data_IF_846452325123
#
_entry.id   IF_846452325123
#
_cell.length_a   1.000
_cell.length_b   1.000
_cell.length_c   1.000
_cell.angle_alpha   90.00
_cell.angle_beta   90.00
_cell.angle_gamma   90.00
#
_symmetry.space_group_name_H-M   'P 1'
#
loop_
_entity.id
_entity.type
_entity.pdbx_description
1 polymer ?
#
# COMPACT_ATOMS: atom_id res chain seq x y z
N UNK A 1 12.80 -7.77 57.81
CA UNK A 1 11.63 -8.19 57.13
C UNK A 1 11.17 -6.63 56.85
N UNK A 2 11.27 -5.86 56.01
CA UNK A 2 10.09 -4.87 54.98
C UNK A 2 10.88 -4.25 53.86
N UNK A 3 11.84 -4.89 52.98
CA UNK A 3 12.37 -4.16 51.86
C UNK A 3 11.59 -4.96 50.30
N UNK A 4 10.76 -5.83 50.60
CA UNK A 4 10.82 -6.49 49.30
C UNK A 4 9.47 -6.35 48.44
N UNK A 5 8.44 -4.87 49.10
CA UNK A 5 7.06 -4.88 48.46
C UNK A 5 6.96 -3.72 47.88
N UNK A 6 8.01 -2.93 47.39
CA UNK A 6 7.80 -1.66 46.45
C UNK A 6 8.37 -1.94 45.26
N UNK A 7 9.14 -3.14 44.67
CA UNK A 7 9.86 -3.99 43.49
C UNK A 7 8.65 -3.98 42.32
N UNK A 8 7.63 -3.97 42.52
CA UNK A 8 7.14 -5.02 41.61
C UNK A 8 5.56 -3.73 40.62
N UNK A 9 5.61 -3.05 41.13
CA UNK A 9 4.47 -2.03 40.09
C UNK A 9 5.55 -0.55 38.83
N UNK A 10 6.67 -1.41 38.34
CA UNK A 10 7.05 -0.33 37.39
C UNK A 10 7.29 -1.37 36.25
N UNK A 11 6.60 -2.27 35.94
CA UNK A 11 7.00 -2.82 34.83
C UNK A 11 5.40 -3.32 33.94
N UNK A 12 5.00 -2.07 33.84
CA UNK A 12 3.65 -2.19 32.62
C UNK A 12 3.25 -0.98 32.54
N UNK A 13 4.79 -0.21 31.86
CA UNK A 13 4.21 0.80 31.35
C UNK A 13 4.50 0.80 29.84
N UNK A 14 4.03 -0.38 29.14
CA UNK A 14 4.36 -0.64 27.57
C UNK A 14 4.20 0.96 26.86
N UNK A 15 4.68 1.56 26.75
CA UNK A 15 5.30 2.82 26.03
C UNK A 15 4.59 2.71 24.88
N UNK A 16 2.90 2.56 24.50
CA UNK A 16 2.62 2.65 22.69
C UNK A 16 3.22 3.99 22.42
N UNK A 17 4.21 3.33 22.03
CA UNK A 17 4.92 4.39 20.84
C UNK A 17 4.27 4.70 19.36
N UNK A 18 3.13 5.49 19.24
CA UNK A 18 2.24 5.94 18.18
C UNK A 18 3.19 6.40 17.50
N UNK A 19 4.54 5.44 16.55
CA UNK A 19 4.95 6.19 15.38
C UNK A 19 3.94 6.76 14.14
N UNK A 20 3.74 7.79 14.39
CA UNK A 20 3.19 8.87 13.31
C UNK A 20 4.50 8.70 12.27
N UNK A 21 4.11 7.77 11.30
CA UNK A 21 4.25 8.12 9.70
C UNK A 21 4.26 9.32 9.37
N UNK A 22 4.80 10.32 8.49
CA UNK A 22 4.54 11.41 8.16
C UNK A 22 3.52 10.82 6.82
N UNK A 23 2.66 11.42 6.82
CA UNK A 23 1.65 11.13 5.84
C UNK A 23 2.03 11.54 4.71
N UNK A 24 2.16 11.24 3.13
CA UNK A 24 2.52 11.73 2.22
C UNK A 24 1.77 13.33 1.85
N UNK A 25 2.65 14.56 1.84
CA UNK A 25 2.31 15.56 1.87
C UNK A 25 2.48 15.85 -0.14
N UNK A 26 0.83 15.75 -0.43
CA UNK A 26 0.54 16.20 -1.88
C UNK A 26 0.92 17.34 -2.15
N UNK A 27 1.92 17.58 -3.48
CA UNK A 27 2.50 18.41 -4.19
C UNK A 27 1.25 19.81 -4.31
N UNK A 28 1.31 20.59 -4.78
CA UNK A 28 0.17 21.81 -5.34
C UNK A 28 0.28 21.28 -6.77
N UNK A 29 -1.41 21.00 -7.28
CA UNK A 29 -1.20 20.94 -7.96
C UNK A 29 -2.44 21.50 -8.78
N UNK A 30 -2.20 22.06 -10.12
CA UNK A 30 -3.14 22.79 -10.68
C UNK A 30 -4.55 21.71 -11.59
N UNK A 31 -5.25 22.06 -11.19
CA UNK A 31 -6.28 20.92 -11.69
C UNK A 31 -7.51 21.92 -12.82
N UNK A 32 -7.97 21.77 -13.85
CA UNK A 32 -9.33 22.18 -14.27
C UNK A 32 -10.27 22.39 -13.82
N UNK A 33 -10.98 23.63 -14.01
CA UNK A 33 -12.38 23.13 -13.40
C UNK A 33 -13.11 22.52 -13.09
N UNK A 34 -13.93 21.47 -11.98
CA UNK A 34 -14.78 20.42 -11.80
C UNK A 34 -14.10 19.22 -11.56
N UNK A 35 -12.91 19.40 -11.80
CA UNK A 35 -11.63 18.22 -11.51
C UNK A 35 -11.35 18.30 -9.98
N UNK A 36 -10.69 17.13 -8.88
CA UNK A 36 -10.57 17.19 -7.58
C UNK A 36 -9.75 15.70 -7.57
N UNK A 37 -8.51 15.51 -6.79
CA UNK A 37 -7.83 14.68 -6.64
C UNK A 37 -7.16 14.45 -5.43
N UNK A 38 -7.02 13.57 -4.75
CA UNK A 38 -6.67 12.88 -3.25
C UNK A 38 -5.85 11.60 -3.47
N UNK A 39 -5.00 11.94 -2.15
CA UNK A 39 -4.15 10.19 -2.17
C UNK A 39 -4.82 9.54 -2.29
N UNK A 40 -5.03 8.63 -3.09
CA UNK A 40 -5.83 7.07 -2.51
C UNK A 40 -4.98 5.98 -1.73
N UNK A 41 -3.52 5.82 -1.65
CA UNK A 41 -3.19 5.37 -0.95
C UNK A 41 -1.40 5.80 -0.74
N UNK A 42 -0.79 5.68 -0.70
CA UNK A 42 0.90 5.64 -0.36
C UNK A 42 1.19 4.05 0.39
N UNK A 43 1.07 2.83 0.36
CA UNK A 43 1.31 1.96 0.97
C UNK A 43 1.96 1.24 -0.48
N UNK A 44 1.88 2.06 -1.48
CA UNK A 44 2.58 0.52 -2.88
C UNK A 44 3.86 1.74 -3.59
N UNK A 45 5.26 0.84 -2.69
CA UNK A 45 5.76 1.87 -2.98
C UNK A 45 6.32 1.35 -4.15
N UNK A 46 6.98 2.78 -4.99
CA UNK A 46 7.25 2.49 -6.45
C UNK A 46 5.86 1.71 -7.04
N UNK A 47 4.87 2.75 -7.10
CA UNK A 47 4.08 2.50 -8.14
C UNK A 47 4.15 2.57 -9.88
N UNK A 48 3.94 1.62 -10.12
CA UNK A 48 3.86 1.48 -11.92
C UNK A 48 2.83 1.84 -12.72
N UNK A 49 2.52 0.10 -13.41
CA UNK A 49 1.18 0.41 -14.22
C UNK A 49 -0.08 0.22 -13.50
N UNK A 50 -0.79 0.53 -14.11
CA UNK A 50 -2.01 0.00 -12.69
C UNK A 50 -3.48 -0.46 -14.00
N UNK A 51 -4.33 -1.56 -13.32
CA UNK A 51 -5.06 -1.75 -14.28
C UNK A 51 -6.84 -1.99 -13.31
N UNK A 52 -7.58 -1.48 -14.11
CA UNK A 52 -9.06 -1.70 -12.89
C UNK A 52 -9.03 -3.23 -13.44
N UNK A 53 -9.49 -4.10 -12.47
CA UNK A 53 -10.28 -5.85 -13.11
C UNK A 53 -11.56 -5.44 -12.41
N UNK A 54 -12.24 -6.72 -11.78
CA UNK A 54 -13.65 -6.90 -11.19
C UNK A 54 -13.73 -6.08 -9.79
N UNK A 55 -14.76 -5.55 -9.45
CA UNK A 55 -15.46 -5.43 -8.32
C UNK A 55 -14.34 -3.98 -7.82
N UNK A 56 -13.78 -3.23 -8.81
CA UNK A 56 -13.13 -2.13 -8.46
C UNK A 56 -12.13 -2.23 -8.20
N UNK A 57 -11.36 -3.53 -8.25
CA UNK A 57 -9.73 -3.75 -7.65
C UNK A 57 -8.85 -2.84 -8.62
N UNK A 58 -8.54 -2.40 -8.08
CA UNK A 58 -6.92 -1.47 -9.09
C UNK A 58 -5.88 -2.85 -8.71
N UNK A 59 -5.40 -3.16 -9.54
CA UNK A 59 -4.21 -3.79 -9.37
C UNK A 59 -2.67 -2.72 -10.06
N UNK A 60 -1.69 -2.87 -9.15
CA UNK A 60 -0.56 -1.89 -9.26
C UNK A 60 0.69 -2.78 -9.41
N UNK A 61 1.43 -2.91 -10.09
CA UNK A 61 2.91 -3.16 -9.93
C UNK A 61 3.50 -2.32 -9.71
N UNK A 62 5.09 -3.28 -9.22
CA UNK A 62 6.17 -2.42 -9.01
C UNK A 62 7.44 -2.76 -9.06
N UNK A 63 7.95 -2.11 -9.98
CA UNK A 63 9.04 -2.53 -11.03
C UNK A 63 10.59 -3.36 -9.55
N UNK A 64 11.08 -2.37 -9.01
CA UNK A 64 11.85 -2.82 -8.27
C UNK A 64 11.74 -3.49 -6.70
N UNK A 65 10.90 -3.25 -6.51
CA UNK A 65 9.93 -3.95 -5.01
C UNK A 65 9.85 -5.43 -5.86
N UNK A 66 9.17 -5.77 -7.46
CA UNK A 66 9.36 -7.14 -7.50
C UNK A 66 7.79 -7.42 -6.92
N UNK A 67 7.02 -6.77 -6.93
CA UNK A 67 5.48 -6.82 -6.51
C UNK A 67 4.32 -6.30 -7.44
N UNK A 68 3.22 -7.10 -7.32
CA UNK A 68 2.27 -6.67 -7.48
C UNK A 68 0.64 -6.36 -6.20
N UNK A 69 0.41 -5.31 -6.21
CA UNK A 69 -0.38 -5.28 -5.07
C UNK A 69 -1.85 -5.29 -5.86
N UNK A 70 -3.11 -5.81 -5.01
CA UNK A 70 -4.34 -5.51 -5.18
C UNK A 70 -4.87 -4.12 -4.39
N UNK A 71 -5.70 -3.68 -4.61
CA UNK A 71 -5.87 -1.85 -4.01
C UNK A 71 -7.37 -2.36 -3.95
N UNK A 72 -8.31 -2.53 -2.95
CA UNK A 72 -9.72 -2.22 -3.12
C UNK A 72 -10.09 -1.11 -2.00
N UNK A 73 -11.66 -1.11 -2.31
CA UNK A 73 -11.76 0.21 -1.66
C UNK A 73 -11.91 1.58 -1.77
N UNK A 74 -11.45 1.51 -3.20
CA UNK A 74 -11.19 3.09 -3.56
C UNK A 74 -11.86 4.25 -3.10
N UNK A 75 -12.97 4.51 -3.04
CA UNK A 75 -14.37 4.91 -2.87
C UNK A 75 -14.42 5.02 -1.29
N UNK A 76 -14.16 3.78 -0.35
CA UNK A 76 -13.72 4.17 0.94
C UNK A 76 -12.36 3.73 1.53
N UNK A 77 -12.17 3.13 2.63
CA UNK A 77 -11.07 3.26 3.52
C UNK A 77 -10.30 2.12 2.51
N UNK A 78 -9.36 2.22 2.02
CA UNK A 78 -8.81 1.33 0.68
C UNK A 78 -7.64 0.41 1.58
N UNK A 79 -8.16 -0.80 1.24
CA UNK A 79 -7.14 -2.05 1.66
C UNK A 79 -6.06 -2.39 0.24
N UNK A 80 -5.09 -1.94 1.22
CA UNK A 80 -3.77 -2.70 0.01
C UNK A 80 -3.11 -4.80 -0.03
N UNK A 81 -3.24 -5.13 -0.80
CA UNK A 81 -2.66 -6.65 -0.24
C UNK A 81 -1.55 -6.63 -1.51
N UNK A 82 -0.42 -7.14 -1.03
CA UNK A 82 0.33 -7.61 -2.23
C UNK A 82 0.21 -8.81 -2.74
N UNK A 83 -0.33 -9.58 -4.04
CA UNK A 83 -1.38 -10.36 -4.49
C UNK A 83 -0.02 -11.68 -5.21
N UNK A 84 1.41 -10.96 -5.53
CA UNK A 84 2.47 -11.54 -6.08
C UNK A 84 3.98 -10.94 -5.59
N UNK A 85 4.77 -11.42 -5.21
CA UNK A 85 6.25 -10.81 -5.20
C UNK A 85 7.35 -11.74 -5.74
N UNK A 86 8.34 -10.92 -5.73
CA UNK A 86 9.57 -12.08 -6.26
C UNK A 86 10.06 -11.95 -7.87
N UNK A 87 9.21 -10.58 -8.43
CA UNK A 87 8.99 -11.08 -9.59
C UNK A 87 10.21 -10.10 -9.89
N UNK A 88 10.90 -10.59 -11.34
CA UNK A 88 11.81 -9.92 -12.00
C UNK A 88 11.28 -8.31 -13.36
N UNK A 89 11.71 -7.29 -11.94
CA UNK A 89 11.24 -6.08 -12.83
C UNK A 89 9.69 -5.67 -13.34
N UNK A 90 8.85 -6.49 -12.66
CA UNK A 90 6.96 -6.38 -13.41
C UNK A 90 6.73 -4.67 -13.51
N UNK A 91 6.99 -4.71 -15.00
CA UNK A 91 5.95 -3.29 -15.30
C UNK A 91 4.59 -3.44 -15.69
N UNK A 92 4.65 -4.19 -16.80
CA UNK A 92 2.69 -4.25 -17.33
C UNK A 92 2.14 -5.10 -16.30
N UNK A 93 0.87 -4.20 -16.32
CA UNK A 93 -0.34 -5.49 -15.79
C UNK A 93 -1.30 -4.92 -16.19
N UNK A 94 -2.42 -5.80 -16.80
CA UNK A 94 -3.65 -5.97 -17.63
C UNK A 94 -4.38 -6.96 -16.89
N UNK A 95 -5.92 -6.50 -16.94
CA UNK A 95 -7.20 -7.48 -16.20
C UNK A 95 -7.94 -7.84 -17.41
N UNK A 96 -8.09 -9.12 -17.80
CA UNK A 96 -9.21 -9.75 -18.82
C UNK A 96 -9.24 -10.75 -18.15
N UNK A 97 -11.19 -10.84 -18.14
CA UNK A 97 -11.95 -12.00 -18.27
C UNK A 97 -11.81 -12.89 -16.79
N UNK A 98 -11.50 -12.16 -15.49
CA UNK A 98 -11.13 -12.57 -14.19
C UNK A 98 -9.58 -12.71 -14.07
N UNK A 99 -8.52 -13.45 -14.79
CA UNK A 99 -7.22 -13.05 -15.57
C UNK A 99 -6.68 -11.77 -15.01
N UNK A 100 -5.11 -11.88 -14.30
CA UNK A 100 -4.60 -11.00 -14.09
C UNK A 100 -3.30 -11.44 -14.49
N UNK A 101 -2.77 -10.83 -16.44
CA UNK A 101 -1.39 -10.59 -16.64
C UNK A 101 -0.82 -9.57 -16.22
N UNK A 102 0.64 -10.26 -15.83
CA UNK A 102 1.95 -9.30 -15.39
C UNK A 102 2.99 -9.92 -16.19
N UNK A 103 3.41 -8.35 -17.02
CA UNK A 103 4.27 -8.54 -17.63
C UNK A 103 6.01 -8.57 -17.12
N UNK A 104 6.64 -9.25 -17.04
CA UNK A 104 8.57 -8.98 -16.40
C UNK A 104 9.05 -8.69 -17.68
N UNK A 105 10.02 -8.78 -17.32
CA UNK A 105 11.31 -8.16 -18.51
C UNK A 105 11.59 -9.64 -19.25
N UNK A 106 11.29 -10.77 -19.01
CA UNK A 106 11.81 -11.66 -19.46
C UNK A 106 10.22 -12.45 -19.96
N UNK A 107 8.89 -12.07 -19.31
CA UNK A 107 7.95 -13.24 -19.54
C UNK A 107 6.74 -12.39 -19.12
N UNK A 108 5.63 -12.88 -19.70
CA UNK A 108 4.22 -12.81 -19.32
C UNK A 108 3.33 -14.21 -18.75
#
# INVERSE_FOLDING_TARGET
MSKFLCTLAISIAFLITFSSTPAFQMPDIDLPEGFSIKVLTDQVPGARSMALGDKGTLFVSTMREGKVYAVSGIDSEPEVLTIASGLYMPNGVAFKDGDLYVAEIHRV
#
